data_IF_958783309291
#
_entry.id   IF_958783309291
#
_cell.length_a   1.000
_cell.length_b   1.000
_cell.length_c   1.000
_cell.angle_alpha   90.00
_cell.angle_beta   90.00
_cell.angle_gamma   90.00
#
_symmetry.space_group_name_H-M   'P 1'
#
loop_
_entity.id
_entity.type
_entity.pdbx_description
1 polymer ?
#
# COMPACT_ATOMS: atom_id res chain seq x y z
N UNK A 1 28.06 18.05 43.26
CA UNK A 1 27.22 18.56 42.08
C UNK A 1 27.34 18.30 40.85
N UNK A 2 28.55 17.84 40.49
CA UNK A 2 28.62 17.43 39.20
C UNK A 2 28.57 16.32 38.33
N UNK A 3 28.31 15.25 39.42
CA UNK A 3 27.71 13.78 39.10
C UNK A 3 26.47 13.67 38.55
N UNK A 4 25.29 15.10 39.73
CA UNK A 4 23.83 15.55 39.35
C UNK A 4 23.81 16.28 37.88
N UNK A 5 24.54 17.03 37.45
CA UNK A 5 24.98 18.05 36.50
C UNK A 5 24.92 16.87 35.49
N UNK A 6 25.61 16.18 35.29
CA UNK A 6 25.90 15.24 34.11
C UNK A 6 24.73 13.69 33.98
N UNK A 7 24.21 13.28 34.88
CA UNK A 7 23.45 12.68 34.89
C UNK A 7 21.88 13.39 33.98
N UNK A 8 21.51 15.10 34.50
CA UNK A 8 20.08 15.34 33.82
C UNK A 8 20.95 15.59 32.64
N UNK A 9 22.07 16.07 32.32
CA UNK A 9 22.07 15.91 30.76
C UNK A 9 22.14 15.05 29.63
N UNK A 10 22.30 13.53 30.36
CA UNK A 10 21.95 12.61 29.88
C UNK A 10 20.42 12.16 29.50
N UNK A 11 19.73 12.39 30.27
CA UNK A 11 18.30 12.16 30.46
C UNK A 11 17.97 13.34 29.39
N UNK A 12 18.21 14.53 29.62
CA UNK A 12 17.69 15.55 28.88
C UNK A 12 17.77 14.77 27.22
N UNK A 13 18.97 14.85 26.81
CA UNK A 13 19.61 14.58 25.68
C UNK A 13 19.21 13.00 25.04
N UNK A 14 18.85 12.44 26.06
CA UNK A 14 17.97 11.40 25.47
C UNK A 14 16.77 11.17 25.06
N UNK A 15 15.86 11.98 26.06
CA UNK A 15 14.15 12.68 25.88
C UNK A 15 14.38 13.03 24.54
N UNK A 16 15.27 14.18 23.90
CA UNK A 16 15.27 14.78 22.91
C UNK A 16 15.65 13.99 21.65
N UNK A 17 16.55 13.32 21.97
CA UNK A 17 16.56 12.16 20.66
C UNK A 17 15.34 11.01 20.76
N UNK A 18 14.88 10.94 21.24
CA UNK A 18 13.73 10.21 21.28
C UNK A 18 12.45 10.48 20.55
N UNK A 19 12.35 11.95 20.98
CA UNK A 19 11.02 12.98 20.31
C UNK A 19 11.10 13.01 19.26
N UNK A 20 12.64 13.26 19.00
CA UNK A 20 13.23 13.73 17.39
C UNK A 20 12.85 12.45 16.38
N UNK A 21 13.01 11.24 16.94
CA UNK A 21 13.34 9.88 16.16
C UNK A 21 11.55 9.58 16.34
N UNK A 22 11.08 9.87 16.91
CA UNK A 22 9.26 10.12 16.63
C UNK A 22 9.08 10.67 15.61
N UNK A 23 9.23 11.89 16.10
CA UNK A 23 8.55 12.99 14.75
C UNK A 23 8.84 12.37 13.17
N UNK A 24 10.42 12.08 13.49
CA UNK A 24 10.55 11.38 12.04
C UNK A 24 10.20 10.07 11.75
N UNK A 25 10.23 9.51 12.27
CA UNK A 25 9.28 8.39 11.93
C UNK A 25 8.34 8.34 11.62
N UNK A 26 7.10 9.04 12.45
CA UNK A 26 5.74 9.49 12.43
C UNK A 26 5.43 10.45 11.39
N UNK A 27 6.37 11.07 10.80
CA UNK A 27 6.36 11.83 9.21
C UNK A 27 7.27 10.64 8.28
N UNK A 28 7.82 9.62 7.99
CA UNK A 28 8.17 8.86 7.31
C UNK A 28 6.66 8.32 6.53
N UNK A 29 6.39 8.73 5.30
CA UNK A 29 5.84 8.46 4.29
C UNK A 29 6.16 7.17 3.38
N UNK A 30 5.13 6.09 3.20
CA UNK A 30 5.42 5.04 2.78
C UNK A 30 6.22 5.56 0.74
N UNK A 31 7.25 5.55 0.68
CA UNK A 31 7.73 5.81 -0.56
C UNK A 31 7.35 4.61 -1.43
N UNK A 32 6.33 4.54 -2.37
CA UNK A 32 5.81 3.58 -3.32
C UNK A 32 7.27 3.67 -4.68
N UNK A 33 8.44 3.39 -4.30
CA UNK A 33 9.06 3.46 -5.22
C UNK A 33 9.23 1.96 -6.29
N UNK A 34 8.42 1.23 -5.48
CA UNK A 34 8.47 -0.16 -6.72
C UNK A 34 7.06 0.14 -7.51
N UNK A 35 6.79 0.72 -8.53
CA UNK A 35 5.50 0.49 -8.68
C UNK A 35 5.13 -1.04 -8.41
N UNK A 36 4.16 -1.73 -7.56
CA UNK A 36 3.96 -2.83 -7.66
C UNK A 36 3.45 -3.59 -9.22
N UNK A 37 4.23 -3.58 -10.07
CA UNK A 37 4.14 -4.24 -11.59
C UNK A 37 5.01 -5.80 -11.10
N UNK A 38 4.73 -6.04 -9.64
CA UNK A 38 5.23 -7.67 -9.93
C UNK A 38 4.09 -8.23 -10.79
N UNK A 39 4.99 -9.31 -11.81
CA UNK A 39 4.69 -9.49 -13.13
C UNK A 39 2.82 -10.29 -12.23
N UNK A 40 2.22 -9.63 -13.52
CA UNK A 40 0.51 -10.12 -13.68
C UNK A 40 0.04 -11.08 -13.70
N UNK A 41 -0.74 -11.95 -13.21
CA UNK A 41 -1.36 -13.46 -14.30
C UNK A 41 -2.18 -12.98 -15.07
N UNK A 42 -2.89 -11.52 -15.23
CA UNK A 42 -3.23 -11.21 -16.70
C UNK A 42 -2.19 -11.61 -17.35
N UNK A 43 -0.50 -11.07 -17.64
CA UNK A 43 -0.20 -11.27 -18.11
C UNK A 43 0.07 -12.83 -19.06
N UNK A 44 0.44 -13.66 -17.60
CA UNK A 44 0.79 -14.83 -18.13
C UNK A 44 -0.59 -15.13 -19.31
N UNK A 45 -1.91 -15.27 -18.78
CA UNK A 45 -2.66 -16.10 -19.68
C UNK A 45 -3.32 -15.30 -21.04
N UNK A 46 -3.35 -13.90 -20.69
CA UNK A 46 -3.43 -12.91 -22.07
C UNK A 46 -2.41 -12.88 -23.25
N UNK A 47 -1.21 -12.83 -22.39
CA UNK A 47 0.07 -12.77 -23.63
C UNK A 47 0.77 -13.60 -23.76
N UNK A 48 1.06 -14.31 -23.02
CA UNK A 48 2.18 -15.78 -22.69
C UNK A 48 1.60 -17.19 -23.25
N UNK A 49 0.41 -16.95 -22.41
CA UNK A 49 -0.31 -18.40 -23.52
C UNK A 49 -1.42 -17.75 -24.76
N UNK A 50 -1.38 -16.36 -24.48
CA UNK A 50 -2.91 -16.04 -25.88
C UNK A 50 -3.55 -16.30 -25.76
N UNK A 51 -4.60 -16.25 -24.82
CA UNK A 51 -6.09 -16.45 -24.87
C UNK A 51 -6.52 -15.34 -25.19
N UNK A 52 -6.61 -14.19 -25.32
CA UNK A 52 -6.48 -12.37 -25.45
C UNK A 52 -5.44 -12.11 -25.24
N UNK A 53 -4.48 -11.54 -26.27
CA UNK A 53 -3.46 -10.74 -26.70
C UNK A 53 -3.99 -9.42 -26.73
N UNK A 54 -3.36 -8.38 -26.57
CA UNK A 54 -3.97 -7.13 -26.69
C UNK A 54 -2.71 -6.28 -26.94
N UNK A 55 -1.61 -6.64 -26.43
CA UNK A 55 -0.39 -6.06 -27.01
C UNK A 55 0.15 -5.64 -28.31
N UNK A 56 -0.67 -7.03 -29.50
CA UNK A 56 -0.28 -6.45 -30.63
C UNK A 56 -1.61 -6.55 -31.25
N UNK A 57 -3.02 -5.44 -30.39
CA UNK A 57 -3.93 -5.67 -31.06
C UNK A 57 -4.24 -4.29 -32.52
N UNK A 58 -3.28 -3.58 -32.20
CA UNK A 58 -2.61 -2.85 -33.35
C UNK A 58 -3.25 -1.09 -33.23
N UNK A 59 -3.88 -1.11 -31.60
CA UNK A 59 -4.55 -0.09 -31.45
C UNK A 59 -3.89 1.22 -30.43
N UNK A 60 -2.14 0.67 -30.29
CA UNK A 60 -1.27 1.26 -29.63
C UNK A 60 -1.94 1.88 -27.93
N UNK A 61 -3.46 1.66 -27.85
CA UNK A 61 -3.79 1.85 -26.58
C UNK A 61 -3.15 0.93 -25.24
N UNK A 62 -3.08 -0.42 -25.62
CA UNK A 62 -2.70 -1.34 -24.50
C UNK A 62 -1.05 -1.53 -24.51
N UNK A 63 -0.35 -1.26 -25.73
CA UNK A 63 1.02 -0.81 -26.19
C UNK A 63 1.60 -0.25 -25.33
N UNK A 64 0.88 1.45 -25.10
CA UNK A 64 1.38 2.54 -24.45
C UNK A 64 1.84 2.16 -22.60
N UNK A 65 1.67 1.02 -22.26
CA UNK A 65 1.38 0.66 -20.88
C UNK A 65 1.66 -0.64 -20.61
N UNK A 66 1.87 -1.41 -21.57
CA UNK A 66 2.19 -3.11 -21.59
C UNK A 66 3.54 -3.15 -20.75
N UNK A 67 4.25 -2.01 -20.69
CA UNK A 67 5.62 -2.25 -19.94
C UNK A 67 6.12 -2.62 -18.81
N UNK A 68 4.56 -1.89 -17.84
CA UNK A 68 4.92 -2.64 -17.03
C UNK A 68 3.48 -3.23 -16.11
N UNK A 69 2.91 -4.05 -17.27
CA UNK A 69 2.35 -5.08 -16.81
C UNK A 69 1.06 -4.28 -15.97
N UNK A 70 -0.04 -3.65 -16.40
CA UNK A 70 -0.45 -2.63 -15.52
C UNK A 70 -2.02 -2.56 -15.74
N UNK A 71 -1.96 -4.10 -16.35
CA UNK A 71 -3.84 -4.61 -16.83
C UNK A 71 -4.73 -4.16 -15.48
N UNK A 72 -4.20 -4.32 -14.21
CA UNK A 72 -5.56 -3.92 -12.99
C UNK A 72 -5.75 -2.67 -12.67
N UNK A 73 -4.55 -1.77 -13.02
CA UNK A 73 -4.44 -0.29 -12.93
C UNK A 73 -6.12 0.22 -13.85
N UNK A 74 -6.32 -0.48 -14.98
CA UNK A 74 -6.97 0.10 -16.33
C UNK A 74 -8.44 -0.83 -15.81
N UNK A 75 -8.44 -1.92 -15.76
CA UNK A 75 -8.94 -2.98 -15.51
C UNK A 75 -9.80 -3.49 -14.54
N UNK A 76 -8.85 -3.00 -13.21
CA UNK A 76 -9.30 -4.11 -11.79
C UNK A 76 -8.95 -5.02 -11.70
N UNK A 77 -9.62 -5.98 -10.77
CA UNK A 77 -9.24 -7.47 -10.52
C UNK A 77 -8.04 -7.77 -9.66
N UNK A 78 -7.92 -8.71 -9.58
CA UNK A 78 -6.65 -9.78 -8.57
C UNK A 78 -5.80 -9.80 -9.37
N UNK A 79 -4.60 -9.39 -9.74
CA UNK A 79 -3.38 -9.58 -10.86
C UNK A 79 -2.66 -10.51 -10.24
N UNK A 80 -3.08 -11.15 -8.60
CA UNK A 80 -2.48 -12.07 -8.30
C UNK A 80 -3.12 -13.90 -7.93
N UNK A 81 -4.32 -13.60 -8.54
CA UNK A 81 -5.01 -14.91 -8.75
C UNK A 81 -4.70 -15.43 -9.91
N UNK A 82 -4.12 -16.75 -9.67
CA UNK A 82 -4.01 -18.13 -10.94
C UNK A 82 -5.68 -18.55 -11.28
N UNK A 83 -6.63 -18.60 -10.16
CA UNK A 83 -7.33 -18.78 -11.11
C UNK A 83 -8.62 -17.88 -11.77
N UNK A 84 -9.26 -18.05 -12.81
CA UNK A 84 -9.34 -16.54 -13.70
C UNK A 84 -10.52 -16.35 -12.90
N UNK A 85 -11.88 -16.63 -12.52
CA UNK A 85 -12.90 -15.86 -11.57
C UNK A 85 -12.48 -14.79 -10.42
N UNK A 86 -11.31 -15.98 -9.74
CA UNK A 86 -11.01 -14.81 -8.84
C UNK A 86 -9.80 -13.81 -9.27
N UNK A 87 -8.91 -13.74 -10.48
CA UNK A 87 -8.69 -12.86 -11.22
C UNK A 87 -9.74 -11.61 -11.29
N UNK A 88 -10.74 -12.23 -12.19
CA UNK A 88 -11.83 -11.31 -12.97
C UNK A 88 -12.47 -10.63 -12.03
N UNK A 89 -12.86 -11.17 -10.70
CA UNK A 89 -13.68 -10.88 -9.79
C UNK A 89 -13.48 -9.25 -9.36
N UNK A 90 -14.81 -8.19 -9.56
CA UNK A 90 -14.41 -7.05 -9.30
C UNK A 90 -13.99 -6.07 -10.54
N UNK A 91 -13.40 -7.13 -11.93
CA UNK A 91 -13.12 -5.83 -12.89
C UNK A 91 -14.11 -4.58 -13.71
N UNK A 92 -13.13 -4.02 -14.39
CA UNK A 92 -14.42 -2.81 -14.54
C UNK A 92 -13.63 -2.51 -16.21
N UNK A 93 -14.65 -1.66 -16.83
CA UNK A 93 -13.92 -0.90 -18.06
C UNK A 93 -13.03 -0.28 -17.71
N UNK A 94 -11.62 0.03 -18.22
CA UNK A 94 -10.93 1.24 -18.18
C UNK A 94 -11.39 2.73 -18.53
N UNK A 95 -12.54 3.17 -18.93
CA UNK A 95 -13.29 4.13 -19.31
C UNK A 95 -14.83 4.25 -18.44
N UNK A 96 -14.43 3.27 -17.65
CA UNK A 96 -15.72 3.61 -16.65
C UNK A 96 -15.58 4.29 -15.45
N UNK A 97 -14.32 4.81 -15.36
CA UNK A 97 -14.03 5.49 -14.07
C UNK A 97 -12.38 6.43 -15.02
N UNK A 98 -12.26 6.67 -15.71
CA UNK A 98 -11.02 7.36 -16.71
C UNK A 98 -10.20 7.96 -15.02
N UNK A 99 -10.97 9.02 -14.00
CA UNK A 99 -9.79 9.12 -13.02
C UNK A 99 -9.20 8.25 -11.93
N UNK A 100 -9.76 7.07 -11.94
CA UNK A 100 -9.41 6.02 -11.15
C UNK A 100 -8.67 5.08 -11.97
N UNK A 101 -8.84 4.93 -12.70
CA UNK A 101 -8.01 4.51 -13.96
C UNK A 101 -6.15 5.36 -14.38
N UNK A 102 -6.50 6.38 -14.45
CA UNK A 102 -5.58 7.65 -15.26
C UNK A 102 -4.65 8.23 -14.03
N UNK A 103 -5.57 8.80 -13.23
CA UNK A 103 -4.90 9.70 -12.34
C UNK A 103 -4.16 9.77 -11.61
N UNK A 104 -3.76 8.47 -11.32
CA UNK A 104 -2.39 7.91 -10.52
C UNK A 104 -1.03 8.47 -11.09
N UNK A 105 -1.02 8.66 -12.44
CA UNK A 105 0.27 9.00 -13.51
C UNK A 105 0.13 9.73 -14.24
N UNK A 106 -1.32 10.43 -14.17
CA UNK A 106 -1.46 11.64 -15.18
C UNK A 106 -2.93 12.42 -14.79
N UNK A 107 -2.32 13.31 -13.44
CA UNK A 107 -3.12 14.19 -12.57
C UNK A 107 -3.62 15.31 -12.75
N UNK A 108 -2.10 15.52 -14.30
CA UNK A 108 -2.38 16.87 -14.54
C UNK A 108 -3.03 16.81 -16.02
N UNK A 109 -2.98 16.21 -16.68
CA UNK A 109 -3.43 15.86 -18.24
C UNK A 109 -4.28 14.32 -18.52
N UNK A 110 -4.84 13.89 -17.99
CA UNK A 110 -6.08 13.13 -17.72
C UNK A 110 -6.69 13.42 -18.58
N UNK A 111 -7.43 14.44 -18.86
CA UNK A 111 -8.88 14.74 -19.62
C UNK A 111 -8.51 14.48 -21.36
N UNK A 112 -6.85 15.04 -21.29
CA UNK A 112 -6.13 15.30 -22.95
C UNK A 112 -5.74 13.75 -23.24
N UNK A 113 -4.93 13.29 -22.08
CA UNK A 113 -4.74 12.14 -22.99
C UNK A 113 -5.76 10.59 -22.92
N UNK A 114 -6.87 10.46 -22.00
CA UNK A 114 -7.85 10.06 -22.03
C UNK A 114 -8.65 9.87 -23.46
N UNK A 115 -8.71 11.25 -23.60
CA UNK A 115 -9.45 11.50 -24.91
C UNK A 115 -8.94 11.55 -26.33
N UNK A 116 -7.48 11.00 -26.54
CA UNK A 116 -6.78 10.35 -27.54
C UNK A 116 -7.37 8.78 -27.95
N UNK A 117 -7.16 8.53 -26.40
CA UNK A 117 -7.64 6.76 -26.78
C UNK A 117 -8.79 6.70 -26.77
N UNK A 118 -9.70 7.29 -26.67
CA UNK A 118 -11.13 7.21 -26.56
C UNK A 118 -11.65 7.55 -28.07
N UNK A 119 -11.00 8.15 -28.63
CA UNK A 119 -10.97 8.78 -29.97
C UNK A 119 -10.60 7.59 -30.91
N UNK A 120 -9.86 6.61 -30.54
CA UNK A 120 -8.88 5.48 -30.80
C UNK A 120 -9.85 4.25 -31.15
N UNK A 121 -10.72 4.41 -29.83
CA UNK A 121 -11.27 3.36 -29.64
C UNK A 121 -12.76 3.44 -29.79
N UNK A 122 -13.21 4.64 -29.79
CA UNK A 122 -14.67 4.97 -30.50
C UNK A 122 -15.44 4.82 -29.43
N UNK A 123 -14.78 5.40 -28.14
CA UNK A 123 -15.46 5.16 -26.63
C UNK A 123 -15.48 6.54 -25.94
N UNK A 124 -17.16 6.94 -25.36
CA UNK A 124 -16.91 8.10 -24.08
C UNK A 124 -16.69 7.70 -23.08
N UNK A 125 -16.15 8.52 -22.17
CA UNK A 125 -15.93 9.16 -20.66
C UNK A 125 -17.23 8.43 -20.04
N UNK A 126 -16.93 7.33 -18.70
CA UNK A 126 -18.34 6.66 -18.12
C UNK A 126 -19.10 5.40 -19.34
N UNK A 127 -18.56 5.70 -20.33
CA UNK A 127 -19.23 4.49 -20.84
C UNK A 127 -18.86 2.97 -20.24
N UNK A 128 -19.48 2.22 -19.50
CA UNK A 128 -19.44 0.45 -18.76
C UNK A 128 -20.11 0.10 -19.90
N UNK A 129 -19.43 -0.12 -21.08
CA UNK A 129 -19.80 -0.97 -22.29
C UNK A 129 -19.56 -2.28 -21.94
N UNK A 130 -20.32 -3.19 -22.00
CA UNK A 130 -19.56 -4.97 -21.31
C UNK A 130 -18.73 -4.87 -22.38
N UNK A 131 -17.63 -5.74 -21.95
CA UNK A 131 -16.98 -6.49 -22.82
C UNK A 131 -17.66 -7.10 -23.47
N UNK A 132 -18.13 -7.08 -24.77
CA UNK A 132 -18.06 -8.22 -26.05
C UNK A 132 -16.83 -8.70 -26.78
N UNK A 133 -16.66 -9.89 -26.49
CA UNK A 133 -15.88 -10.28 -26.92
C UNK A 133 -15.59 -10.78 -28.61
N UNK A 134 -15.13 -9.63 -29.82
CA UNK A 134 -15.13 -9.66 -30.40
C UNK A 134 -13.81 -10.83 -30.57
N UNK A 135 -14.14 -12.08 -31.31
CA UNK A 135 -13.39 -12.84 -31.92
C UNK A 135 -13.28 -12.53 -33.20
N UNK A 136 -11.89 -11.96 -33.04
CA UNK A 136 -10.81 -11.98 -34.14
C UNK A 136 -10.62 -12.89 -34.47
N UNK A 137 -10.61 -13.43 -35.52
CA UNK A 137 -10.44 -14.94 -36.02
C UNK A 137 -8.83 -14.59 -36.43
N UNK A 138 -7.78 -14.19 -35.71
CA UNK A 138 -6.42 -14.93 -36.21
C UNK A 138 -5.89 -16.09 -36.83
N UNK A 139 -5.72 -16.81 -38.03
CA UNK A 139 -5.15 -17.43 -38.27
C UNK A 139 -3.64 -17.84 -37.90
N UNK A 140 -3.96 -18.84 -36.51
CA UNK A 140 -2.27 -19.05 -36.25
C UNK A 140 -1.31 -19.86 -36.81
N UNK A 141 -0.26 -19.37 -37.00
CA UNK A 141 1.29 -20.37 -37.38
C UNK A 141 1.03 -20.50 -36.21
N UNK A 142 1.41 -22.45 -36.11
CA UNK A 142 1.86 -23.36 -35.15
C UNK A 142 2.99 -23.16 -34.68
N UNK A 143 2.80 -23.53 -33.55
CA UNK A 143 3.69 -23.02 -32.26
C UNK A 143 5.22 -23.89 -32.39
N UNK A 144 6.35 -23.82 -32.82
CA UNK A 144 7.69 -24.70 -32.73
C UNK A 144 7.49 -24.67 -30.97
N UNK A 145 7.44 -26.05 -30.53
CA UNK A 145 7.76 -26.65 -29.30
C UNK A 145 9.13 -26.25 -29.06
N UNK A 146 9.80 -25.51 -28.47
CA UNK A 146 10.93 -25.67 -27.68
C UNK A 146 10.85 -24.89 -26.52
N UNK A 147 11.20 -25.33 -25.36
CA UNK A 147 11.13 -24.91 -24.03
C UNK A 147 12.16 -23.70 -24.25
N UNK A 148 11.92 -22.51 -23.66
CA UNK A 148 13.53 -21.51 -23.11
C UNK A 148 13.74 -22.35 -21.73
N UNK A 149 15.29 -22.33 -21.48
CA UNK A 149 15.52 -22.68 -20.74
C UNK A 149 15.35 -22.02 -18.93
N UNK A 150 14.94 -22.63 -18.11
CA UNK A 150 14.24 -22.27 -16.79
C UNK A 150 15.89 -21.50 -16.63
N UNK A 151 15.10 -19.99 -16.24
CA UNK A 151 15.90 -18.88 -15.10
C UNK A 151 14.82 -18.94 -14.16
N UNK A 152 14.86 -20.34 -13.20
CA UNK A 152 13.81 -19.47 -12.05
C UNK A 152 14.69 -18.41 -11.43
N UNK A 153 14.07 -16.95 -11.08
CA UNK A 153 14.73 -16.26 -9.94
C UNK A 153 13.78 -16.36 -8.89
N UNK A 154 14.52 -17.48 -7.96
CA UNK A 154 13.72 -17.64 -6.24
C UNK A 154 13.49 -16.02 -5.49
N UNK A 155 12.60 -15.55 -5.91
CA UNK A 155 12.68 -14.31 -5.31
C UNK A 155 12.53 -14.59 -3.54
N UNK A 156 12.87 -15.06 -2.87
CA UNK A 156 13.46 -15.48 -1.24
C UNK A 156 12.56 -14.38 -0.53
N UNK A 157 11.38 -13.96 -0.61
CA UNK A 157 10.51 -12.92 0.51
C UNK A 157 9.10 -13.36 -0.35
N UNK A 158 7.91 -13.81 0.80
CA UNK A 158 7.08 -14.06 0.22
C UNK A 158 6.52 -12.15 0.23
N UNK A 159 6.38 -11.99 -0.96
CA UNK A 159 5.16 -10.42 -1.62
C UNK A 159 4.36 -10.46 -0.09
N UNK A 160 4.46 -9.65 0.70
CA UNK A 160 3.27 -9.20 1.48
C UNK A 160 2.02 -8.95 0.19
N UNK A 161 1.28 -9.64 0.42
CA UNK A 161 -0.12 -9.71 -0.81
C UNK A 161 -0.42 -8.14 -0.39
N UNK A 162 -0.17 -7.02 -1.10
CA UNK A 162 -0.59 -6.02 -1.37
C UNK A 162 -2.24 -6.21 -1.27
N UNK A 163 -2.81 -5.65 -0.50
CA UNK A 163 -4.62 -5.65 -0.53
C UNK A 163 -4.72 -4.21 -1.96
N UNK A 164 -5.08 -4.77 -3.30
CA UNK A 164 -5.27 -3.82 -3.98
C UNK A 164 -6.71 -2.92 -3.90
N UNK A 165 -7.43 -4.42 -3.14
CA UNK A 165 -8.78 -3.28 -2.59
C UNK A 165 -8.82 -2.11 -1.57
N UNK A 166 -8.12 -2.33 -0.55
CA UNK A 166 -7.57 -1.32 0.77
C UNK A 166 -7.42 -0.37 -0.15
N UNK A 167 -6.05 -0.63 -1.08
CA UNK A 167 -5.49 0.19 -1.98
C UNK A 167 -6.12 1.27 -2.63
N UNK A 168 -7.32 0.78 -3.62
CA UNK A 168 -8.57 1.25 -4.27
C UNK A 168 -9.65 2.26 -3.29
N UNK A 169 -9.85 1.98 -2.12
CA UNK A 169 -10.39 2.18 -0.82
C UNK A 169 -9.68 3.53 -0.16
N UNK A 170 -8.67 3.29 -0.08
CA UNK A 170 -7.76 4.53 0.33
C UNK A 170 -7.33 5.76 -0.76
N UNK A 171 -7.21 5.03 -2.07
CA UNK A 171 -6.86 6.09 -3.22
C UNK A 171 -8.00 7.07 -3.45
N UNK A 172 -8.84 6.33 -3.86
CA UNK A 172 -10.19 7.03 -4.78
C UNK A 172 -11.02 6.99 -3.42
N UNK A 173 -11.24 6.31 -2.90
CA UNK A 173 -12.41 6.61 -1.44
C UNK A 173 -12.17 7.19 -0.61
N UNK A 174 -10.86 7.41 -0.59
CA UNK A 174 -10.30 8.54 0.79
C UNK A 174 -10.15 7.40 2.09
N UNK A 175 -10.76 6.21 2.23
CA UNK A 175 -10.81 5.35 3.56
C UNK A 175 -9.24 5.25 3.60
N UNK A 176 -8.26 5.79 4.59
CA UNK A 176 -7.75 5.32 5.13
C UNK A 176 -7.42 4.62 6.24
N UNK A 177 -6.99 3.18 6.46
CA UNK A 177 -7.24 2.51 7.03
C UNK A 177 -6.36 2.44 8.16
N UNK A 178 -7.21 2.45 9.62
CA UNK A 178 -6.40 3.20 11.00
C UNK A 178 -4.98 2.26 11.07
N UNK A 179 -3.79 2.76 11.37
CA UNK A 179 -2.46 2.17 11.42
C UNK A 179 -2.40 2.12 13.59
N UNK A 180 -2.36 1.10 13.46
CA UNK A 180 -3.16 0.49 14.80
C UNK A 180 -1.43 0.11 15.23
N UNK A 181 -0.55 0.30 14.41
CA UNK A 181 1.00 -0.30 14.71
C UNK A 181 1.41 1.64 15.30
N UNK A 182 0.80 2.55 14.69
CA UNK A 182 1.61 3.77 14.97
C UNK A 182 0.69 4.58 16.60
N UNK A 183 -0.48 3.99 16.72
CA UNK A 183 -1.09 4.15 17.75
C UNK A 183 -0.60 3.63 18.85
N UNK A 184 0.16 2.04 19.17
CA UNK A 184 0.43 1.38 20.12
C UNK A 184 2.14 2.01 20.66
N UNK A 185 2.68 2.44 19.17
CA UNK A 185 3.90 3.33 19.21
C UNK A 185 3.86 4.45 19.95
N UNK A 186 2.87 5.15 19.63
CA UNK A 186 2.18 6.74 20.52
C UNK A 186 1.83 6.58 22.08
N UNK A 187 1.13 5.21 22.34
CA UNK A 187 0.93 5.17 23.55
C UNK A 187 1.90 4.56 24.08
N UNK A 188 2.90 3.94 23.41
CA UNK A 188 3.98 3.74 24.51
C UNK A 188 5.15 4.58 25.00
N UNK A 189 5.33 5.52 23.90
CA UNK A 189 6.20 6.53 23.91
C UNK A 189 5.44 7.61 25.29
N UNK A 190 3.98 7.95 25.33
CA UNK A 190 3.35 8.46 26.32
C UNK A 190 4.13 7.63 27.46
N UNK A 191 4.05 6.68 28.08
CA UNK A 191 4.06 5.84 28.96
C UNK A 191 5.35 5.92 29.42
N UNK A 192 6.62 6.08 28.28
CA UNK A 192 7.80 6.29 28.60
C UNK A 192 7.76 7.47 29.22
N UNK A 193 7.51 8.46 28.83
CA UNK A 193 8.07 10.22 29.40
C UNK A 193 6.86 10.46 30.48
N UNK A 194 6.03 10.01 30.41
CA UNK A 194 4.98 10.14 32.00
C UNK A 194 5.56 9.69 33.22
N UNK A 195 6.11 8.19 32.28
CA UNK A 195 6.71 7.06 33.84
C UNK A 195 7.82 7.72 34.00
N UNK A 196 8.91 7.92 33.25
CA UNK A 196 10.00 8.22 33.40
C UNK A 196 9.81 9.99 34.49
N UNK A 197 9.14 10.69 33.97
CA UNK A 197 9.14 11.67 34.71
C UNK A 197 8.39 11.65 36.13
N UNK A 198 7.23 11.02 36.34
CA UNK A 198 7.01 10.19 37.52
C UNK A 198 8.07 10.15 39.04
N UNK A 199 8.60 9.29 38.24
CA UNK A 199 9.93 7.99 38.89
C UNK A 199 11.12 9.44 39.19
N UNK A 200 11.10 10.14 37.97
CA UNK A 200 12.53 11.03 38.00
C UNK A 200 12.06 12.43 39.60
N UNK A 201 10.41 12.82 39.61
CA UNK A 201 9.66 13.83 40.77
C UNK A 201 9.75 12.94 42.16
N UNK A 202 9.68 11.87 41.93
CA UNK A 202 9.48 10.91 43.48
C UNK A 202 10.83 11.05 44.12
N UNK A 203 12.08 10.72 42.90
CA UNK A 203 13.33 10.63 43.24
C UNK A 203 14.15 11.46 43.76
N UNK A 204 14.10 12.65 43.24
CA UNK A 204 13.96 13.94 43.21
C UNK A 204 13.72 14.82 44.63
N UNK A 205 12.83 13.89 45.42
CA UNK A 205 11.85 14.57 46.95
C UNK A 205 11.06 15.67 46.79
N UNK A 206 10.52 15.96 45.29
CA UNK A 206 9.31 17.10 45.04
C UNK A 206 7.91 16.80 46.01
N UNK A 207 8.05 15.71 45.90
CA UNK A 207 6.34 14.72 46.56
C UNK A 207 7.21 14.00 47.54
N UNK A 208 6.53 14.01 48.30
CA UNK A 208 6.71 13.04 49.67
C UNK A 208 5.55 12.26 49.47
N UNK A 209 5.55 11.25 49.20
CA UNK A 209 4.30 10.06 49.59
C UNK A 209 3.94 9.95 50.66
N UNK A 210 3.72 10.32 51.60
CA UNK A 210 3.57 9.83 53.33
C UNK A 210 2.15 8.38 53.00
N UNK A 211 2.61 7.14 53.57
CA UNK A 211 1.34 6.57 53.88
C UNK A 211 1.20 5.92 55.28
N UNK A 212 -0.32 6.80 55.70
CA UNK A 212 -1.17 6.90 56.67
C UNK A 212 -0.91 5.37 57.32
N UNK A 213 -0.94 5.15 58.42
CA UNK A 213 -0.35 3.53 58.86
C UNK A 213 -2.32 3.50 59.24
N UNK A 214 -2.77 2.31 59.13
CA UNK A 214 -4.07 2.14 59.22
C UNK A 214 -4.52 2.41 60.61
N UNK A 215 -5.30 3.00 61.13
CA UNK A 215 -5.50 3.03 62.97
C UNK A 215 -6.11 1.30 63.18
N UNK A 216 -5.21 1.00 63.69
CA UNK A 216 -5.45 -0.68 64.54
C UNK A 216 -6.92 -0.14 65.41
N UNK A 217 -8.05 -0.81 65.23
CA UNK A 217 -9.32 -0.60 65.97
C UNK A 217 -8.98 -1.39 67.49
N UNK A 218 -9.26 -0.41 68.54
CA UNK A 218 -8.95 -1.96 69.48
C UNK A 218 -10.72 -2.20 69.59
N UNK A 219 -10.09 -3.50 70.57
CA UNK A 219 -11.20 -4.51 70.42
C UNK A 219 -12.06 -4.00 71.63
N UNK A 220 -12.89 -3.89 71.36
CA UNK A 220 -14.41 -3.51 72.44
C UNK A 220 -14.40 -5.07 73.13
N UNK A 221 -14.45 -4.52 74.78
CA UNK A 221 -14.57 -5.46 75.73
C UNK A 221 -15.38 -5.60 75.84
#
# INVERSE_FOLDING_TARGET
MQKKKMFVTMIVTGLILTVAAVIWLGTAQPVSAQCGSQASTCKDCHEVQGQMPVNADGTGWHQSHAFGDFCYICHAGNQQAAEKDAAHTGMVSPFADTKASCQQCHPKDLDERAKVYMDILGVSAGSAAPVEVQQVVVTICEPTNEPPADTSLSLSKPAESIDYIARYNENVLGNKPVNWSMIGLVALAVIVVFGGLILFVIKMGWVIVTFEKPVKAEPKE
#
